data_IF_717840107451
#
_entry.id   IF_717840107451
#
_cell.length_a   1.000
_cell.length_b   1.000
_cell.length_c   1.000
_cell.angle_alpha   90.00
_cell.angle_beta   90.00
_cell.angle_gamma   90.00
#
_symmetry.space_group_name_H-M   'P 1'
#
loop_
_entity.id
_entity.type
_entity.pdbx_description
1 polymer ?
#
# COMPACT_ATOMS: atom_id res chain seq x y z
N UNK A 1 12.17 21.60 0.63
CA UNK A 1 11.42 20.80 2.04
C UNK A 1 12.19 20.30 2.05
N UNK A 2 12.66 19.93 3.62
CA UNK A 2 12.52 18.70 4.73
C UNK A 2 11.27 17.97 4.85
N UNK A 3 11.07 16.92 5.00
CA UNK A 3 9.45 16.49 5.21
C UNK A 3 10.16 15.58 6.46
N UNK A 4 10.82 15.41 7.34
CA UNK A 4 11.23 14.69 8.43
C UNK A 4 10.13 14.99 9.30
N UNK A 5 9.74 15.97 10.26
CA UNK A 5 9.03 16.61 10.95
C UNK A 5 7.46 16.37 11.04
N UNK A 6 7.28 16.92 9.55
CA UNK A 6 5.78 16.46 8.97
C UNK A 6 5.51 15.26 9.00
N UNK A 7 6.27 14.26 8.88
CA UNK A 7 5.89 12.53 7.77
C UNK A 7 6.26 11.56 9.51
N UNK A 8 7.07 12.31 9.94
CA UNK A 8 7.58 11.39 11.66
C UNK A 8 7.35 12.67 12.53
N UNK A 9 6.21 13.16 13.29
CA UNK A 9 6.41 14.12 13.89
C UNK A 9 6.34 13.28 15.90
N UNK A 10 6.83 14.06 16.54
CA UNK A 10 6.79 13.48 17.95
C UNK A 10 5.92 14.82 18.21
N UNK A 11 6.28 15.82 18.21
CA UNK A 11 4.95 17.22 18.72
C UNK A 11 4.04 17.40 17.86
N UNK A 12 2.53 17.39 17.88
CA UNK A 12 1.74 17.75 17.03
C UNK A 12 0.93 18.64 17.84
N UNK A 13 0.58 19.70 17.17
CA UNK A 13 -0.03 20.46 17.80
C UNK A 13 -1.40 20.70 16.72
N UNK A 14 -2.89 20.29 17.18
CA UNK A 14 -4.08 20.31 16.67
C UNK A 14 -5.03 21.93 16.85
N UNK A 15 -4.80 22.26 15.60
CA UNK A 15 -5.80 23.98 16.07
C UNK A 15 -7.33 23.73 15.05
N UNK A 16 -8.01 24.16 15.81
CA UNK A 16 -9.34 24.05 15.67
C UNK A 16 -10.34 23.07 16.55
N UNK A 17 -9.77 22.46 17.46
CA UNK A 17 -10.20 22.08 18.71
C UNK A 17 -11.33 22.70 19.60
N UNK A 18 -12.25 22.06 19.51
CA UNK A 18 -13.54 22.73 20.09
C UNK A 18 -14.12 22.53 21.82
N UNK A 19 -14.17 23.15 22.29
CA UNK A 19 -14.79 22.75 23.82
C UNK A 19 -16.05 22.52 23.63
N UNK A 20 -16.91 22.73 22.58
CA UNK A 20 -18.68 22.75 22.48
C UNK A 20 -18.99 21.75 21.89
N UNK A 21 -18.28 21.35 20.70
CA UNK A 21 -18.58 20.38 20.32
C UNK A 21 -17.33 19.04 20.20
N UNK A 22 -17.59 17.73 20.97
CA UNK A 22 -16.96 16.86 21.02
C UNK A 22 -16.49 16.00 19.65
N UNK A 23 -17.58 15.63 18.68
CA UNK A 23 -17.27 15.43 17.05
C UNK A 23 -16.58 16.39 16.57
N UNK A 24 -16.53 17.55 16.61
CA UNK A 24 -15.76 18.22 15.48
C UNK A 24 -14.17 17.73 14.82
N UNK A 25 -14.29 17.63 13.92
CA UNK A 25 -13.11 16.86 13.02
C UNK A 25 -11.49 17.04 13.92
N UNK A 26 -11.35 18.26 14.46
CA UNK A 26 -10.08 18.49 15.14
C UNK A 26 -10.21 17.95 16.55
N UNK A 27 -11.59 17.59 16.98
CA UNK A 27 -11.39 16.53 18.49
C UNK A 27 -11.22 15.14 18.32
N UNK A 28 -11.49 14.85 17.37
CA UNK A 28 -11.59 13.59 16.44
C UNK A 28 -9.92 13.29 16.16
N UNK A 29 -8.80 13.82 15.84
CA UNK A 29 -7.95 14.13 15.54
C UNK A 29 -7.10 13.80 16.98
N UNK A 30 -7.53 14.94 17.63
CA UNK A 30 -6.95 15.47 19.20
C UNK A 30 -6.78 14.15 20.17
N UNK A 31 -7.86 13.61 20.55
CA UNK A 31 -8.40 12.43 20.92
C UNK A 31 -7.53 11.19 20.88
N UNK A 32 -7.16 11.09 19.33
CA UNK A 32 -6.51 9.59 19.27
C UNK A 32 -4.92 9.94 19.00
N UNK A 33 -4.69 11.38 18.71
CA UNK A 33 -3.02 11.28 19.04
C UNK A 33 -2.86 11.28 20.99
N UNK A 34 -3.90 12.44 21.62
CA UNK A 34 -3.67 12.02 23.04
C UNK A 34 -3.72 10.64 23.66
N UNK A 35 -4.72 9.45 23.15
CA UNK A 35 -5.11 8.39 24.31
C UNK A 35 -4.33 7.26 23.34
N UNK A 36 -4.26 7.30 22.41
CA UNK A 36 -3.67 6.33 21.38
C UNK A 36 -1.90 6.25 20.40
N UNK A 37 -1.71 7.03 20.95
CA UNK A 37 -0.19 7.24 19.76
C UNK A 37 1.11 7.72 21.03
N UNK A 38 2.37 7.43 20.10
CA UNK A 38 3.10 7.61 20.80
C UNK A 38 3.67 9.39 20.46
N UNK A 39 2.68 10.56 20.62
CA UNK A 39 3.17 11.86 20.10
C UNK A 39 2.72 12.76 21.59
N UNK A 40 3.77 14.05 21.65
CA UNK A 40 2.88 15.24 22.32
C UNK A 40 1.92 15.45 21.47
N UNK A 41 0.45 15.99 21.95
CA UNK A 41 -0.44 16.73 21.46
C UNK A 41 -0.93 17.93 21.86
N UNK A 42 -0.62 18.94 21.32
CA UNK A 42 -1.23 19.93 22.20
C UNK A 42 -3.08 20.82 21.87
N UNK A 43 -3.84 20.76 22.18
CA UNK A 43 -5.02 21.23 21.49
C UNK A 43 -4.63 23.33 21.36
N UNK A 44 -4.92 23.86 20.15
CA UNK A 44 -5.27 24.83 20.35
C UNK A 44 -6.44 25.88 19.58
N UNK A 45 -7.24 26.54 20.17
CA UNK A 45 -8.15 27.34 19.92
C UNK A 45 -7.82 28.93 20.49
N UNK A 46 -8.56 29.52 18.95
CA UNK A 46 -8.70 31.20 20.19
C UNK A 46 -9.51 31.48 21.10
N UNK A 47 -10.52 31.02 21.40
CA UNK A 47 -10.97 30.86 22.89
C UNK A 47 -10.36 30.01 24.12
N UNK A 48 -9.12 29.51 23.83
CA UNK A 48 -8.55 28.49 25.12
C UNK A 48 -9.48 28.07 25.81
N UNK A 49 -9.17 27.45 26.97
CA UNK A 49 -10.20 26.78 27.78
C UNK A 49 -9.56 25.46 27.72
N UNK A 50 -9.83 24.43 28.41
CA UNK A 50 -9.72 22.75 28.88
C UNK A 50 -10.58 21.90 27.97
N UNK A 51 -9.75 20.36 27.82
CA UNK A 51 -10.60 19.54 27.10
C UNK A 51 -10.00 18.44 27.76
N UNK A 52 -11.01 17.55 28.53
CA UNK A 52 -9.99 16.15 28.77
C UNK A 52 -9.29 16.54 29.82
N UNK A 53 -9.47 17.56 30.73
CA UNK A 53 -8.43 17.47 31.93
C UNK A 53 -7.39 18.68 31.34
N UNK A 54 -6.77 18.94 29.83
CA UNK A 54 -5.80 19.66 29.76
C UNK A 54 -6.05 20.72 28.91
N UNK A 55 -5.07 21.12 28.83
CA UNK A 55 -4.97 23.20 28.57
C UNK A 55 -5.52 23.20 26.50
N UNK A 56 -6.49 24.09 26.16
CA UNK A 56 -6.72 24.23 25.24
C UNK A 56 -5.53 25.94 24.99
N UNK A 57 -4.73 25.76 24.02
CA UNK A 57 -3.87 26.72 23.91
C UNK A 57 -4.32 27.97 22.77
N UNK A 58 -3.98 29.03 23.63
CA UNK A 58 -4.98 30.15 22.48
C UNK A 58 -4.38 30.77 21.43
N UNK A 59 -3.56 30.18 20.92
CA UNK A 59 -2.55 30.44 20.04
C UNK A 59 -1.62 29.53 19.70
N UNK A 60 -0.80 29.26 18.64
CA UNK A 60 0.40 28.82 18.12
C UNK A 60 1.70 28.86 19.32
N UNK A 61 1.95 30.25 19.50
CA UNK A 61 2.61 30.77 20.30
C UNK A 61 2.62 30.58 21.85
N UNK A 62 1.62 29.93 21.76
CA UNK A 62 1.61 30.01 23.75
C UNK A 62 1.40 28.85 24.15
N UNK A 63 2.32 27.89 22.99
CA UNK A 63 2.61 26.82 23.01
C UNK A 63 3.74 26.06 23.36
N UNK A 64 4.08 25.44 24.80
CA UNK A 64 5.14 25.48 25.43
C UNK A 64 6.58 25.02 24.78
N UNK A 65 6.43 24.22 23.79
CA UNK A 65 7.42 23.64 22.98
C UNK A 65 7.52 23.78 21.51
N UNK A 66 8.64 23.21 20.68
CA UNK A 66 8.03 23.69 19.26
C UNK A 66 7.40 22.27 19.06
N UNK A 67 6.72 22.79 17.44
CA UNK A 67 6.28 22.16 17.12
C UNK A 67 6.69 21.43 15.81
N UNK A 68 6.28 20.25 15.72
CA UNK A 68 6.68 19.56 14.30
C UNK A 68 5.63 19.45 13.45
N UNK A 69 4.69 19.37 13.83
CA UNK A 69 3.48 19.50 12.82
C UNK A 69 1.54 20.12 13.55
N UNK A 70 1.97 21.06 12.69
CA UNK A 70 0.24 21.59 12.62
C UNK A 70 -0.93 20.90 12.03
N UNK A 71 -1.83 20.27 12.88
CA UNK A 71 -3.40 19.72 11.79
C UNK A 71 -4.09 20.68 12.27
N UNK A 72 -4.19 21.25 10.57
CA UNK A 72 -5.29 22.53 10.26
C UNK A 72 -6.57 22.24 10.45
N UNK A 73 -7.70 21.97 11.32
CA UNK A 73 -9.45 22.03 10.99
C UNK A 73 -9.73 22.93 11.42
N UNK A 74 -9.81 24.33 10.82
CA UNK A 74 -10.45 25.35 11.05
C UNK A 74 -11.03 25.85 9.17
N UNK A 75 -12.29 26.71 9.64
CA UNK A 75 -12.93 27.31 8.12
C UNK A 75 -11.43 27.77 7.39
N UNK A 76 -11.65 27.52 6.11
CA UNK A 76 -10.88 27.34 4.77
C UNK A 76 -9.81 29.21 5.13
N UNK A 77 -11.03 30.17 5.36
CA UNK A 77 -10.55 31.74 5.54
C UNK A 77 -9.50 32.10 6.85
N UNK A 78 -9.57 31.67 7.76
CA UNK A 78 -8.40 31.10 9.07
C UNK A 78 -7.27 31.00 8.62
N UNK A 79 -7.12 29.95 7.49
CA UNK A 79 -5.91 28.82 7.00
C UNK A 79 -4.63 29.22 6.97
N UNK A 80 -4.87 30.44 6.13
CA UNK A 80 -3.19 31.69 5.72
C UNK A 80 -2.75 32.06 7.57
N UNK A 81 -3.75 32.81 8.28
CA UNK A 81 -3.26 32.92 9.47
C UNK A 81 -2.65 32.02 9.94
N UNK A 82 -2.80 30.84 10.19
CA UNK A 82 -2.66 29.65 10.78
C UNK A 82 -1.61 28.98 10.31
N UNK A 83 -0.89 29.36 8.97
CA UNK A 83 -0.09 29.11 8.13
C UNK A 83 1.07 29.96 8.07
N UNK A 84 0.78 31.33 8.27
CA UNK A 84 1.92 32.36 9.10
C UNK A 84 2.19 32.24 10.04
N UNK A 85 1.77 31.84 11.15
CA UNK A 85 1.87 31.48 12.39
C UNK A 85 3.40 30.88 12.42
N UNK A 86 2.36 29.56 11.85
CA UNK A 86 3.33 28.12 11.26
C UNK A 86 4.92 28.52 11.25
N UNK A 87 4.79 29.19 10.26
CA UNK A 87 6.26 30.16 9.32
C UNK A 87 7.22 30.36 10.19
N UNK A 88 6.15 31.53 11.08
CA UNK A 88 6.99 32.81 12.44
C UNK A 88 7.57 31.60 13.49
N UNK A 89 7.02 30.60 13.66
CA UNK A 89 7.57 29.73 14.74
C UNK A 89 8.03 28.69 14.59
N UNK A 90 8.92 28.72 13.10
CA UNK A 90 9.74 27.17 12.13
C UNK A 90 9.09 26.21 12.65
N UNK A 91 8.01 25.93 12.44
CA UNK A 91 6.99 24.53 12.56
C UNK A 91 7.53 23.84 11.64
N UNK A 92 7.69 22.34 11.53
CA UNK A 92 8.16 21.61 10.63
C UNK A 92 7.42 21.26 9.44
N UNK A 93 5.74 21.31 9.72
CA UNK A 93 5.07 21.08 8.52
C UNK A 93 3.68 21.19 9.11
N UNK A 94 2.47 21.28 8.30
CA UNK A 94 1.23 21.47 8.14
C UNK A 94 0.49 20.26 7.41
N UNK A 95 -1.00 19.59 8.06
CA UNK A 95 -2.18 19.02 7.32
C UNK A 95 -3.15 20.26 7.37
N UNK A 96 -3.60 20.42 6.26
CA UNK A 96 -4.89 21.15 6.22
C UNK A 96 -5.87 20.32 5.64
N UNK A 97 -6.60 19.56 6.50
CA UNK A 97 -7.96 18.82 6.27
C UNK A 97 -9.05 19.61 6.19
N UNK A 98 -9.24 20.61 6.18
CA UNK A 98 -10.40 21.96 5.72
C UNK A 98 -10.46 21.71 4.30
N UNK A 99 -12.19 21.59 3.93
CA UNK A 99 -11.86 21.93 2.45
C UNK A 99 -12.72 23.51 2.33
N UNK A 100 -13.25 23.96 1.52
CA UNK A 100 -13.55 24.92 1.48
C UNK A 100 -12.43 26.29 0.12
N UNK A 101 -11.61 25.12 -0.70
CA UNK A 101 -10.69 25.78 -1.30
C UNK A 101 -11.36 26.05 -2.57
N UNK A 102 -9.97 25.15 -3.72
CA UNK A 102 -10.19 25.47 -5.14
C UNK A 102 -11.21 24.60 -5.49
N UNK A 103 -11.06 23.18 -4.86
CA UNK A 103 -12.71 22.16 -5.04
C UNK A 103 -13.92 22.78 -5.29
N UNK A 104 -14.54 24.05 -4.34
CA UNK A 104 -15.46 24.46 -4.32
C UNK A 104 -15.26 26.17 -4.94
N UNK A 105 -14.32 26.30 -5.82
CA UNK A 105 -14.53 27.54 -6.61
C UNK A 105 -13.72 28.66 -6.20
N UNK A 106 -12.68 28.64 -4.89
CA UNK A 106 -12.01 29.19 -4.13
C UNK A 106 -10.76 29.25 -3.92
N UNK A 107 -10.01 29.00 -5.44
CA UNK A 107 -8.85 28.92 -5.97
C UNK A 107 -7.82 30.03 -5.24
N UNK A 108 -8.26 30.82 -5.34
CA UNK A 108 -7.50 32.09 -4.93
C UNK A 108 -6.91 32.15 -3.46
N UNK A 109 -7.39 31.94 -2.63
CA UNK A 109 -7.50 31.45 -1.23
C UNK A 109 -6.02 30.30 -0.82
N UNK A 110 -6.78 29.21 -1.99
CA UNK A 110 -5.54 28.00 -2.15
C UNK A 110 -4.15 28.61 -2.67
N UNK A 111 -4.24 29.38 -3.72
CA UNK A 111 -2.76 29.75 -4.01
C UNK A 111 -2.30 30.57 -3.18
N UNK A 112 -2.69 31.52 -2.70
CA UNK A 112 -2.00 32.53 -1.33
C UNK A 112 -1.43 31.56 -0.75
N UNK A 113 -2.08 30.65 0.16
CA UNK A 113 -1.72 29.62 0.76
C UNK A 113 -0.63 28.89 -0.04
N UNK A 114 -0.51 28.19 -0.67
CA UNK A 114 0.15 27.59 -1.41
C UNK A 114 1.97 28.75 -1.96
N UNK A 115 1.57 29.93 -2.16
CA UNK A 115 2.55 30.92 -2.75
C UNK A 115 3.15 31.06 -1.38
N UNK A 116 2.63 31.82 -0.29
CA UNK A 116 3.48 31.62 1.18
C UNK A 116 4.07 30.58 2.12
N UNK A 117 3.56 29.18 1.50
CA UNK A 117 4.06 28.18 1.89
C UNK A 117 5.47 27.72 1.20
N UNK A 118 5.42 28.12 0.04
CA UNK A 118 6.22 27.61 -1.15
C UNK A 118 7.89 28.56 -0.84
N UNK A 119 6.92 30.43 -0.62
CA UNK A 119 8.46 31.22 -0.50
C UNK A 119 8.95 30.97 0.72
N UNK A 120 8.66 30.38 1.81
CA UNK A 120 9.27 29.90 2.99
C UNK A 120 9.86 28.47 3.49
N UNK A 121 9.88 27.62 2.25
CA UNK A 121 9.91 26.15 2.21
C UNK A 121 9.19 25.54 2.79
N UNK A 122 8.20 25.67 3.43
CA UNK A 122 7.17 25.00 4.35
C UNK A 122 6.16 23.89 3.73
N UNK A 123 6.47 22.90 4.51
CA UNK A 123 5.67 21.47 3.63
C UNK A 123 4.30 21.69 4.15
N UNK A 124 3.38 21.84 3.08
CA UNK A 124 2.08 21.77 3.31
C UNK A 124 1.34 20.01 2.85
N UNK A 125 0.39 19.35 3.67
CA UNK A 125 -0.10 18.27 2.90
C UNK A 125 -1.62 18.90 3.05
N UNK A 126 -2.78 18.59 2.09
CA UNK A 126 -3.53 19.30 1.17
C UNK A 126 -4.07 20.59 0.35
N UNK A 127 -4.79 21.51 0.40
CA UNK A 127 -5.88 21.12 1.56
C UNK A 127 -6.73 20.23 1.21
N UNK A 128 -8.04 19.93 1.76
CA UNK A 128 -9.06 18.97 1.54
C UNK A 128 -8.68 18.04 1.24
N UNK A 129 -7.88 17.05 2.41
CA UNK A 129 -7.20 15.85 2.77
C UNK A 129 -7.95 15.38 3.64
N UNK A 130 -7.41 13.89 4.26
CA UNK A 130 -7.22 12.96 4.96
C UNK A 130 -6.69 13.48 6.22
N UNK A 131 -5.41 13.47 6.05
CA UNK A 131 -4.51 14.18 6.50
C UNK A 131 -3.20 12.22 6.46
N UNK A 132 -2.50 12.21 7.54
CA UNK A 132 -1.19 11.27 7.48
C UNK A 132 -1.86 10.20 8.46
N UNK A 133 -1.65 8.86 8.21
CA UNK A 133 -1.67 7.82 8.74
C UNK A 133 -0.52 7.04 9.25
N UNK A 134 0.38 6.64 10.16
CA UNK A 134 1.41 5.68 9.98
C UNK A 134 1.21 4.77 11.52
N UNK A 135 0.88 3.17 11.13
CA UNK A 135 0.53 2.59 12.05
C UNK A 135 1.50 2.18 13.19
N UNK A 136 0.58 2.81 14.76
CA UNK A 136 1.56 2.82 15.90
C UNK A 136 1.92 4.24 16.08
N UNK A 137 2.08 5.01 15.04
CA UNK A 137 2.69 6.51 15.36
C UNK A 137 2.51 7.62 15.18
N UNK A 138 1.76 7.54 14.53
CA UNK A 138 0.44 8.71 14.31
C UNK A 138 -0.98 8.65 13.70
N UNK A 139 -1.66 9.52 13.97
CA UNK A 139 -2.57 9.19 13.02
C UNK A 139 -3.73 10.71 12.97
N UNK A 140 -3.34 11.40 11.94
CA UNK A 140 -4.25 12.36 11.61
C UNK A 140 -5.35 12.37 11.32
N UNK A 141 -6.45 11.48 10.70
CA UNK A 141 -7.32 11.32 10.02
C UNK A 141 -8.60 11.54 11.16
N UNK A 142 -9.32 12.56 10.15
CA UNK A 142 -10.67 12.96 11.22
C UNK A 142 -11.60 11.85 11.33
N UNK A 143 -11.22 10.56 11.26
CA UNK A 143 -12.41 9.39 11.36
C UNK A 143 -11.59 9.04 12.56
N UNK A 144 -12.77 8.44 13.48
CA UNK A 144 -12.34 7.70 14.78
C UNK A 144 -11.78 6.24 14.40
N UNK A 145 -10.73 5.86 15.19
CA UNK A 145 -10.03 4.79 15.28
C UNK A 145 -10.76 3.74 15.36
N UNK A 146 -11.84 3.68 16.18
CA UNK A 146 -12.83 2.08 16.33
C UNK A 146 -14.09 2.08 14.93
N UNK A 147 -13.92 3.10 14.38
CA UNK A 147 -14.95 3.14 12.76
C UNK A 147 -14.08 2.54 11.96
N UNK A 148 -12.40 2.21 11.97
CA UNK A 148 -12.12 1.82 10.60
C UNK A 148 -10.97 0.63 11.47
N UNK A 149 -11.06 -0.45 10.76
CA UNK A 149 -10.12 -1.09 10.17
C UNK A 149 -8.92 -0.90 9.79
N UNK A 150 -7.66 -0.68 11.01
CA UNK A 150 -6.17 -0.45 10.46
C UNK A 150 -5.32 -1.61 10.42
N UNK A 151 -4.66 -1.19 8.78
CA UNK A 151 -3.72 -2.42 8.91
C UNK A 151 -2.00 -2.30 9.76
N UNK A 152 -1.87 -3.68 10.33
CA UNK A 152 -0.90 -3.69 10.82
C UNK A 152 0.52 -3.21 10.34
N UNK A 153 1.85 -2.20 11.14
CA UNK A 153 2.79 -1.80 10.46
C UNK A 153 3.61 -2.76 9.15
N UNK A 154 3.83 -2.04 8.20
CA UNK A 154 4.15 -2.54 6.86
C UNK A 154 5.12 -2.24 6.25
N UNK A 155 5.35 -2.44 5.42
CA UNK A 155 6.23 -2.08 3.97
C UNK A 155 5.68 -1.57 2.70
N UNK A 156 4.34 -1.62 3.13
CA UNK A 156 3.61 -0.38 2.15
C UNK A 156 3.44 0.57 2.12
N UNK A 157 3.65 1.74 1.53
CA UNK A 157 3.12 3.49 1.64
C UNK A 157 1.95 2.90 0.37
N UNK A 158 0.90 4.24 1.03
CA UNK A 158 0.04 4.31 0.18
C UNK A 158 0.35 6.47 -0.25
N UNK A 159 -0.02 6.27 -1.28
CA UNK A 159 -0.59 8.13 -1.52
C UNK A 159 -1.76 7.93 -1.99
N UNK A 160 -2.61 8.85 -1.72
CA UNK A 160 -4.04 9.18 -2.42
C UNK A 160 -4.61 10.29 -2.48
N UNK A 161 -4.89 10.67 -4.01
CA UNK A 161 -5.82 12.48 -3.90
C UNK A 161 -7.50 12.00 -3.01
N UNK A 162 -7.62 10.42 -3.39
CA UNK A 162 -9.25 10.72 -2.59
C UNK A 162 -9.08 10.34 -0.99
N UNK A 163 -9.57 10.98 -0.09
CA UNK A 163 -9.78 10.32 0.97
C UNK A 163 -10.44 8.86 1.97
N UNK A 164 -11.70 9.49 0.60
CA UNK A 164 -12.73 8.20 0.95
C UNK A 164 -12.18 6.68 0.22
N UNK A 165 -11.03 6.94 -0.60
CA UNK A 165 -10.66 5.79 -1.38
C UNK A 165 -9.50 5.27 -0.57
N UNK A 166 -8.58 6.19 0.16
CA UNK A 166 -7.93 6.07 0.71
C UNK A 166 -7.74 4.84 2.55
N UNK A 167 -9.27 5.17 3.07
CA UNK A 167 -9.85 4.81 4.05
C UNK A 167 -10.26 3.34 3.26
N UNK A 168 -11.11 3.03 2.30
CA UNK A 168 -11.43 1.64 1.74
C UNK A 168 -10.24 0.96 1.37
N UNK A 169 -9.19 1.27 0.72
CA UNK A 169 -7.97 0.41 0.48
C UNK A 169 -7.18 0.32 1.83
N UNK A 170 -7.36 0.99 2.83
CA UNK A 170 -6.95 0.65 4.52
C UNK A 170 -7.28 -0.51 5.01
N UNK A 171 -8.40 -0.76 4.55
CA UNK A 171 -9.28 -1.80 5.14
C UNK A 171 -9.46 -2.76 4.43
N UNK A 172 -9.53 -3.03 3.55
CA UNK A 172 -9.04 -3.86 2.43
C UNK A 172 -7.35 -4.61 2.66
N UNK A 173 -6.33 -3.75 3.15
CA UNK A 173 -5.21 -4.13 3.37
C UNK A 173 -5.07 -4.32 4.57
N UNK A 174 -5.43 -4.22 5.43
CA UNK A 174 -5.90 -4.81 6.66
C UNK A 174 -6.56 -6.18 6.75
N UNK A 175 -7.57 -6.87 6.25
CA UNK A 175 -8.35 -7.85 5.43
C UNK A 175 -7.08 -9.36 5.15
N UNK A 176 -6.87 -8.43 4.24
CA UNK A 176 -5.64 -8.96 3.51
C UNK A 176 -4.22 -8.93 4.00
N UNK A 177 -4.15 -8.92 5.33
CA UNK A 177 -2.71 -8.91 6.05
C UNK A 177 -1.52 -7.85 5.39
N UNK A 178 -1.83 -7.07 4.49
CA UNK A 178 -1.19 -6.19 4.17
C UNK A 178 -0.78 -5.19 4.74
N UNK A 179 1.08 -5.26 5.40
CA UNK A 179 0.81 -3.93 6.38
C UNK A 179 1.12 -2.82 5.80
N UNK A 180 1.49 -1.51 6.63
CA UNK A 180 1.54 -0.48 5.99
C UNK A 180 2.43 0.47 6.44
N UNK A 181 3.02 0.74 5.82
CA UNK A 181 4.32 1.89 6.20
C UNK A 181 3.93 3.57 6.92
N UNK A 182 3.14 3.88 6.11
CA UNK A 182 2.26 5.27 6.02
C UNK A 182 1.48 5.74 4.89
N UNK A 183 0.42 5.90 5.11
CA UNK A 183 -1.09 6.38 4.31
C UNK A 183 -0.85 7.95 4.71
N UNK A 184 -0.78 8.60 3.34
CA UNK A 184 -0.79 10.19 3.30
C UNK A 184 -2.39 10.30 1.90
N UNK A 185 -3.39 11.44 2.47
CA UNK A 185 -3.81 11.42 2.24
C UNK A 185 -3.83 12.80 1.56
N UNK A 186 -3.21 13.21 -0.07
CA UNK A 186 -2.60 15.01 -0.45
C UNK A 186 -3.46 15.73 -0.74
N UNK A 187 -4.87 15.02 -0.61
CA UNK A 187 -6.36 16.04 -0.82
C UNK A 187 -5.83 17.34 -2.57
N UNK A 188 -6.32 18.31 -2.38
CA UNK A 188 -5.73 19.25 -3.42
C UNK A 188 -4.83 19.28 -3.95
N UNK A 189 -3.69 18.84 -2.98
CA UNK A 189 -2.07 18.98 -3.18
C UNK A 189 -1.46 20.57 -4.01
N UNK A 190 -2.10 21.30 -2.88
CA UNK A 190 -1.75 22.70 -3.23
C UNK A 190 0.24 23.15 -3.16
N UNK A 191 0.64 22.45 -2.27
CA UNK A 191 1.96 22.59 -2.33
C UNK A 191 2.84 21.27 -2.14
N UNK A 192 2.83 20.17 -1.04
CA UNK A 192 3.36 18.95 -1.40
C UNK A 192 2.37 18.06 -2.59
N UNK A 193 3.04 17.35 -3.44
CA UNK A 193 2.51 16.89 -4.28
C UNK A 193 3.30 14.99 -4.43
N UNK A 194 2.11 14.48 -5.37
CA UNK A 194 2.80 12.60 -5.13
C UNK A 194 4.34 12.88 -5.50
N UNK A 195 5.21 13.48 -6.50
CA UNK A 195 6.87 13.31 -6.61
C UNK A 195 7.33 13.66 -5.25
N UNK A 196 7.29 14.71 -4.60
CA UNK A 196 7.70 15.23 -3.61
C UNK A 196 7.49 13.91 -2.09
N UNK A 197 6.26 13.67 -2.48
CA UNK A 197 6.10 12.09 -1.19
C UNK A 197 6.92 10.96 -1.72
N UNK A 198 6.90 10.62 -3.53
CA UNK A 198 8.01 9.92 -3.80
C UNK A 198 9.12 10.02 -3.30
N UNK A 199 9.93 11.07 -3.50
CA UNK A 199 11.22 11.34 -3.66
C UNK A 199 11.85 11.72 -1.86
N UNK A 200 10.20 11.18 -1.33
CA UNK A 200 10.94 11.51 0.47
C UNK A 200 10.81 9.44 0.39
N UNK A 201 9.40 8.92 -0.25
CA UNK A 201 9.82 7.31 0.50
C UNK A 201 10.84 6.98 -0.19
N UNK A 202 11.39 7.48 -1.24
CA UNK A 202 12.94 7.01 -1.98
C UNK A 202 13.58 6.17 -0.73
N UNK A 203 13.88 7.03 0.59
CA UNK A 203 15.25 6.89 1.15
C UNK A 203 14.13 6.15 2.23
N UNK A 204 13.21 6.31 2.65
CA UNK A 204 12.62 5.53 4.00
C UNK A 204 12.61 4.19 4.48
N UNK A 205 13.96 3.52 4.81
CA UNK A 205 13.84 2.01 4.94
C UNK A 205 12.62 1.40 5.35
N UNK A 206 11.84 1.71 5.74
CA UNK A 206 10.06 0.86 6.19
C UNK A 206 9.36 0.83 4.98
N UNK A 207 9.73 1.74 4.09
CA UNK A 207 8.83 1.77 2.26
C UNK A 207 9.57 0.71 1.45
N UNK A 208 8.85 -0.73 1.55
CA UNK A 208 9.06 -1.36 0.18
C UNK A 208 8.71 -1.39 -0.83
N UNK A 209 7.43 -0.87 -1.24
CA UNK A 209 6.34 -0.12 -2.35
C UNK A 209 5.62 0.63 -2.26
N UNK A 210 5.12 1.43 -3.00
CA UNK A 210 4.70 2.25 -2.81
C UNK A 210 3.52 2.50 -3.48
N UNK A 211 2.18 2.56 -3.17
CA UNK A 211 1.01 3.04 -3.82
C UNK A 211 0.02 4.10 -3.71
N UNK A 212 -0.08 4.35 -5.26
CA UNK A 212 -0.84 5.90 -5.39
C UNK A 212 -2.25 5.59 -6.17
N UNK A 213 -2.96 6.38 -5.21
CA UNK A 213 -4.58 6.47 -6.10
C UNK A 213 -4.61 8.62 -6.47
N UNK A 214 -4.47 8.18 -7.76
CA UNK A 214 -4.30 9.35 -8.80
C UNK A 214 -5.22 9.81 -9.60
N UNK A 215 -6.08 11.00 -9.34
CA UNK A 215 -7.57 11.48 -10.17
C UNK A 215 -6.64 12.10 -11.71
N UNK A 216 -5.75 13.04 -11.04
CA UNK A 216 -5.37 13.88 -12.28
C UNK A 216 -3.88 14.43 -11.87
N UNK A 217 -3.23 14.75 -13.16
CA UNK A 217 -1.92 16.11 -12.81
C UNK A 217 -2.18 17.32 -13.21
N UNK A 218 -1.40 18.06 -12.47
CA UNK A 218 -1.69 20.00 -12.89
C UNK A 218 -0.66 19.38 -14.47
N UNK A 219 -0.56 20.98 -14.80
CA UNK A 219 -0.47 21.14 -16.27
C UNK A 219 1.63 20.66 -15.97
N UNK A 220 2.20 20.30 -17.26
CA UNK A 220 3.44 19.47 -17.39
C UNK A 220 3.84 18.52 -15.81
N UNK A 221 3.09 18.38 -14.97
CA UNK A 221 3.64 17.33 -13.86
C UNK A 221 3.27 15.94 -13.98
N UNK A 222 2.68 15.38 -14.90
CA UNK A 222 2.41 14.01 -15.61
C UNK A 222 4.16 13.50 -16.19
N UNK A 223 4.66 14.04 -16.79
CA UNK A 223 6.31 13.78 -17.04
C UNK A 223 6.86 13.43 -16.15
N UNK A 224 7.15 14.58 -15.44
CA UNK A 224 7.93 14.79 -14.28
C UNK A 224 7.78 13.76 -13.07
N UNK A 225 6.09 13.50 -13.08
CA UNK A 225 5.88 12.41 -12.00
C UNK A 225 6.36 11.28 -12.69
N UNK A 226 6.31 10.36 -13.92
CA UNK A 226 7.33 9.40 -14.59
C UNK A 226 8.68 9.01 -14.38
N UNK A 227 9.37 10.48 -14.57
CA UNK A 227 10.43 10.54 -14.29
C UNK A 227 10.92 9.46 -13.41
N UNK A 228 10.13 10.81 -12.15
CA UNK A 228 10.72 9.94 -10.54
C UNK A 228 10.34 9.26 -10.06
N UNK A 229 8.91 8.91 -10.51
CA UNK A 229 8.69 6.46 -10.49
C UNK A 229 9.45 6.05 -11.19
N UNK A 230 10.30 6.42 -11.83
CA UNK A 230 11.42 5.13 -12.82
C UNK A 230 12.47 5.34 -11.92
N UNK A 231 12.46 6.32 -11.12
CA UNK A 231 13.98 6.54 -10.74
C UNK A 231 13.98 6.08 -9.20
N UNK A 232 13.05 5.74 -8.45
CA UNK A 232 12.97 5.35 -7.18
C UNK A 232 13.63 4.02 -6.70
N UNK A 233 13.64 3.37 -7.48
CA UNK A 233 14.55 1.90 -7.18
C UNK A 233 13.41 0.78 -6.37
N UNK A 234 12.39 1.38 -5.80
CA UNK A 234 11.31 0.63 -5.39
C UNK A 234 9.79 0.48 -6.09
N UNK A 235 9.11 -0.51 -6.47
CA UNK A 235 8.07 -1.40 -6.99
C UNK A 235 6.87 0.22 -6.64
N UNK A 236 6.28 1.21 -8.04
CA UNK A 236 5.64 1.89 -7.70
C UNK A 236 4.34 1.42 -8.48
N UNK A 237 3.09 1.28 -8.06
CA UNK A 237 1.58 0.89 -7.83
C UNK A 237 1.00 2.14 -8.11
N UNK A 238 0.36 2.31 -9.80
CA UNK A 238 -0.87 3.33 -9.43
C UNK A 238 -2.20 2.91 -9.96
N UNK A 239 -2.99 3.04 -9.54
CA UNK A 239 -4.64 3.20 -9.67
C UNK A 239 -5.15 4.58 -10.41
N UNK A 240 -5.27 4.73 -11.42
CA UNK A 240 -5.39 5.95 -12.08
C UNK A 240 -7.17 5.94 -11.99
N UNK A 241 -7.86 7.21 -11.36
CA UNK A 241 -9.31 7.25 -11.62
C UNK A 241 -9.56 7.86 -13.17
N UNK A 242 -10.97 7.86 -13.68
CA UNK A 242 -11.32 8.47 -14.60
C UNK A 242 -10.70 7.81 -15.65
N UNK A 243 -10.81 7.02 -16.11
CA UNK A 243 -10.26 6.00 -17.19
C UNK A 243 -11.33 6.48 -18.83
N UNK A 244 -12.45 6.48 -18.32
CA UNK A 244 -13.27 6.69 -19.52
C UNK A 244 -14.06 8.57 -19.48
N UNK A 245 -14.49 8.59 -20.53
CA UNK A 245 -15.16 9.65 -21.05
C UNK A 245 -16.16 10.30 -19.13
N UNK A 246 -16.56 9.29 -18.66
CA UNK A 246 -17.79 9.53 -18.17
C UNK A 246 -17.07 9.69 -16.20
N UNK A 247 -15.93 8.85 -16.16
CA UNK A 247 -15.78 8.64 -15.12
C UNK A 247 -14.41 10.07 -15.07
N UNK A 248 -14.30 10.66 -16.11
CA UNK A 248 -13.15 11.62 -16.05
C UNK A 248 -14.25 12.94 -15.97
N UNK A 249 -15.06 13.22 -16.44
CA UNK A 249 -16.53 14.56 -15.97
C UNK A 249 -16.21 13.93 -14.54
N UNK A 250 -16.61 12.67 -14.11
CA UNK A 250 -16.49 12.49 -12.55
C UNK A 250 -15.89 13.04 -11.50
N UNK A 251 -14.66 12.98 -11.74
CA UNK A 251 -13.22 13.59 -11.01
C UNK A 251 -13.55 14.92 -11.48
N UNK A 252 -13.44 15.57 -12.42
CA UNK A 252 -13.46 16.90 -12.73
C UNK A 252 -14.49 17.45 -12.09
N UNK A 253 -15.56 17.39 -11.57
CA UNK A 253 -16.64 17.69 -10.80
C UNK A 253 -16.24 17.93 -9.25
N UNK A 254 -15.00 17.23 -9.01
CA UNK A 254 -14.71 16.85 -7.91
C UNK A 254 -13.81 17.30 -6.92
N UNK A 255 -12.82 17.28 -8.29
CA UNK A 255 -10.98 18.16 -8.06
C UNK A 255 -10.49 19.21 -9.22
N UNK A 256 -10.25 20.11 -8.80
CA UNK A 256 -10.15 21.03 -9.67
C UNK A 256 -8.73 20.59 -10.64
N UNK A 257 -8.13 19.38 -11.09
CA UNK A 257 -7.73 19.16 -12.08
C UNK A 257 -8.17 18.70 -13.26
N UNK A 258 -7.48 18.69 -14.11
CA UNK A 258 -7.76 18.25 -16.07
C UNK A 258 -7.40 16.91 -16.36
N UNK A 259 -8.68 16.31 -16.15
CA UNK A 259 -8.56 14.76 -16.73
C UNK A 259 -8.06 14.95 -17.80
N UNK A 260 -6.80 14.48 -17.50
CA UNK A 260 -5.91 13.95 -19.51
C UNK A 260 -6.38 12.56 -20.11
N UNK A 261 -5.72 12.50 -20.97
CA UNK A 261 -5.97 11.28 -22.02
C UNK A 261 -5.76 9.79 -21.17
N UNK A 262 -6.50 8.98 -20.85
CA UNK A 262 -5.97 8.13 -20.05
C UNK A 262 -5.04 6.96 -21.08
N UNK A 263 -5.86 7.03 -21.88
CA UNK A 263 -4.74 5.92 -23.27
C UNK A 263 -3.34 6.30 -23.37
N UNK A 264 -3.02 7.50 -23.23
CA UNK A 264 -1.51 8.33 -23.10
C UNK A 264 -1.20 8.05 -21.67
N UNK A 265 -1.67 7.78 -20.69
CA UNK A 265 -1.46 7.72 -19.28
C UNK A 265 -0.73 6.06 -19.04
N UNK A 266 -1.83 5.55 -19.71
CA UNK A 266 -1.46 3.93 -19.74
C UNK A 266 -0.36 3.58 -20.44
N UNK A 267 -0.24 4.28 -21.86
CA UNK A 267 1.27 3.60 -22.50
C UNK A 267 2.20 4.25 -22.19
N UNK A 268 2.47 5.44 -21.65
CA UNK A 268 3.15 6.68 -21.15
C UNK A 268 4.25 5.66 -19.35
N UNK A 269 2.90 4.94 -18.97
CA UNK A 269 3.03 4.00 -17.38
C UNK A 269 4.08 2.53 -18.10
N UNK A 270 3.26 2.17 -18.88
CA UNK A 270 3.77 0.70 -19.54
C UNK A 270 5.21 1.29 -20.07
N UNK A 271 5.58 2.13 -20.96
CA UNK A 271 7.00 2.38 -21.29
C UNK A 271 8.10 2.68 -20.01
N UNK A 272 7.38 3.04 -18.68
CA UNK A 272 8.38 3.59 -18.14
C UNK A 272 8.55 2.19 -16.43
N UNK A 273 7.84 0.94 -17.28
CA UNK A 273 7.67 0.06 -15.93
C UNK A 273 6.52 0.33 -14.70
N UNK A 274 6.01 1.05 -14.73
CA UNK A 274 5.09 1.87 -13.74
C UNK A 274 4.11 0.92 -13.73
N UNK A 275 3.81 0.30 -12.56
CA UNK A 275 2.65 -0.98 -12.58
C UNK A 275 1.60 -0.06 -12.65
N UNK A 276 0.88 0.11 -13.35
CA UNK A 276 -0.98 0.57 -13.70
C UNK A 276 -1.79 -0.79 -12.94
N UNK A 277 -2.43 -0.40 -11.74
CA UNK A 277 -3.47 -1.32 -11.54
C UNK A 277 -4.72 -0.78 -12.08
N UNK A 278 -5.70 -1.79 -12.12
CA UNK A 278 -7.03 -1.76 -13.04
C UNK A 278 -8.47 -1.72 -11.73
N UNK A 279 -7.57 -1.94 -11.03
CA UNK A 279 -9.31 -1.82 -9.85
C UNK A 279 -8.49 -2.35 -8.25
N UNK A 280 -9.00 -2.31 -7.16
CA UNK A 280 -8.62 -2.53 -6.03
C UNK A 280 -8.08 -3.53 -5.44
N UNK A 281 -8.58 -4.95 -6.66
CA UNK A 281 -8.09 -6.10 -6.46
C UNK A 281 -6.95 -6.45 -6.86
N UNK A 282 -6.47 -5.98 -8.03
CA UNK A 282 -4.93 -5.07 -8.48
C UNK A 282 -3.95 -4.77 -7.83
N UNK A 283 -4.35 -3.98 -6.83
CA UNK A 283 -3.67 -2.94 -5.79
C UNK A 283 -3.29 -3.81 -4.80
N UNK A 284 -4.44 -4.98 -4.26
CA UNK A 284 -4.07 -5.67 -3.29
C UNK A 284 -3.21 -6.49 -3.49
N UNK A 285 -3.01 -7.60 -4.62
CA UNK A 285 -2.59 -8.41 -5.18
C UNK A 285 -0.92 -8.57 -5.53
N UNK A 286 -0.84 -7.10 -6.25
CA UNK A 286 0.60 -6.09 -6.33
C UNK A 286 1.46 -5.57 -5.58
N UNK A 287 0.55 -5.21 -4.26
CA UNK A 287 1.49 -4.69 -3.12
C UNK A 287 1.83 -5.88 -2.54
N UNK A 288 0.85 -6.89 -1.61
CA UNK A 288 1.53 -7.90 -1.08
C UNK A 288 2.66 -8.86 -1.69
N UNK A 289 2.88 -9.33 -2.98
CA UNK A 289 3.56 -10.10 -3.80
C UNK A 289 5.28 -9.23 -3.43
N UNK A 290 5.02 -7.36 -4.05
CA UNK A 290 5.84 -6.94 -4.39
C UNK A 290 6.58 -6.26 -3.01
N UNK A 291 5.44 -6.45 -1.88
CA UNK A 291 6.24 -6.08 -0.33
C UNK A 291 7.16 -7.48 -0.22
N UNK A 292 6.71 -8.40 -0.50
CA UNK A 292 7.67 -10.05 0.17
C UNK A 292 8.56 -10.01 -0.78
N UNK A 293 8.59 -10.01 -2.54
CA UNK A 293 9.42 -9.95 -3.35
C UNK A 293 9.63 -8.50 -4.44
N UNK A 294 10.37 -7.52 -4.15
CA UNK A 294 10.44 -6.61 -5.12
C UNK A 294 11.16 -7.07 -6.44
N UNK A 295 11.13 -7.65 -7.08
CA UNK A 295 11.90 -8.04 -8.21
C UNK A 295 11.04 -8.67 -9.30
N UNK A 296 11.89 -8.38 -10.22
CA UNK A 296 10.51 -9.42 -11.78
C UNK A 296 10.74 -10.12 -11.80
N UNK A 297 9.78 -11.36 -12.59
CA UNK A 297 9.73 -12.55 -13.12
C UNK A 297 9.46 -12.07 -14.86
N UNK A 298 10.15 -13.35 -15.14
CA UNK A 298 9.98 -13.40 -16.85
C UNK A 298 8.19 -13.89 -17.08
N UNK A 299 8.09 -15.02 -17.20
CA UNK A 299 6.59 -16.04 -17.54
C UNK A 299 6.81 -17.05 -17.11
N UNK A 300 7.62 -18.07 -16.70
CA UNK A 300 7.84 -19.28 -16.08
C UNK A 300 7.18 -19.83 -15.03
N UNK A 301 5.95 -20.47 -14.92
CA UNK A 301 5.19 -20.53 -13.35
C UNK A 301 5.39 -22.35 -13.39
N UNK A 302 5.73 -22.96 -12.00
CA UNK A 302 5.45 -23.93 -11.31
C UNK A 302 4.55 -24.05 -10.64
N UNK A 303 3.30 -24.70 -10.86
CA UNK A 303 1.95 -25.02 -9.82
C UNK A 303 2.14 -26.62 -9.16
N UNK A 304 2.24 -26.23 -7.56
CA UNK A 304 2.24 -27.52 -7.12
C UNK A 304 0.80 -27.70 -6.23
N UNK A 305 -0.22 -28.81 -6.40
CA UNK A 305 -1.65 -28.98 -5.55
C UNK A 305 -1.51 -30.42 -5.28
N UNK A 306 -2.72 -30.47 -4.48
CA UNK A 306 -2.96 -31.60 -4.20
C UNK A 306 -4.35 -31.82 -4.73
N UNK A 307 -4.77 -31.00 -6.03
CA UNK A 307 -5.83 -31.33 -6.48
C UNK A 307 -5.97 -30.62 -8.24
N UNK A 308 -6.01 -31.94 -9.05
CA UNK A 308 -5.73 -31.62 -10.68
C UNK A 308 -7.24 -30.63 -11.23
N UNK A 309 -7.74 -30.73 -10.35
CA UNK A 309 -9.19 -29.47 -10.75
C UNK A 309 -8.83 -28.19 -10.21
N UNK A 310 -8.21 -27.95 -9.00
CA UNK A 310 -6.78 -26.70 -8.26
C UNK A 310 -5.84 -26.60 -9.61
N UNK A 311 -5.28 -27.35 -9.89
CA UNK A 311 -3.85 -27.02 -10.42
C UNK A 311 -4.60 -26.95 -12.31
N UNK A 312 -5.76 -27.35 -13.12
CA UNK A 312 -6.08 -26.71 -14.18
C UNK A 312 -6.59 -25.86 -14.02
N UNK A 313 -7.56 -25.06 -13.12
CA UNK A 313 -8.03 -23.72 -12.90
C UNK A 313 -7.01 -22.70 -12.88
N UNK A 314 -5.43 -22.80 -12.28
CA UNK A 314 -4.76 -22.12 -12.00
C UNK A 314 -3.98 -22.23 -13.69
N UNK A 315 -3.84 -23.45 -14.13
CA UNK A 315 -3.05 -23.26 -15.55
C UNK A 315 -3.62 -22.39 -16.35
N UNK A 316 -5.40 -22.40 -16.56
CA UNK A 316 -6.07 -21.57 -17.40
C UNK A 316 -5.78 -20.27 -17.38
N UNK A 317 -5.93 -19.84 -15.67
CA UNK A 317 -5.85 -18.12 -15.40
C UNK A 317 -4.48 -17.64 -15.70
N UNK A 318 -3.09 -19.13 -15.70
CA UNK A 318 -1.85 -18.18 -16.15
C UNK A 318 -1.83 -17.90 -17.31
N UNK A 319 -2.36 -19.53 -18.59
CA UNK A 319 -2.23 -18.71 -19.93
C UNK A 319 -2.72 -17.43 -19.82
N UNK A 320 -4.24 -17.50 -19.61
CA UNK A 320 -5.14 -16.58 -20.28
C UNK A 320 -3.83 -14.97 -19.59
N UNK A 321 -3.46 -15.01 -18.72
CA UNK A 321 -2.38 -13.34 -18.76
C UNK A 321 -0.99 -14.14 -19.47
N UNK A 322 -0.66 -14.88 -20.31
CA UNK A 322 0.54 -14.98 -20.86
C UNK A 322 1.48 -15.90 -20.20
N UNK A 323 1.65 -16.32 -18.77
CA UNK A 323 2.17 -17.12 -18.07
C UNK A 323 2.22 -18.85 -19.09
N UNK A 324 3.72 -18.75 -19.10
CA UNK A 324 4.22 -20.51 -19.47
C UNK A 324 4.20 -21.47 -18.70
N UNK A 325 4.06 -22.67 -18.83
CA UNK A 325 4.16 -23.62 -18.17
C UNK A 325 5.12 -24.79 -18.65
N UNK A 326 6.39 -24.66 -18.26
CA UNK A 326 7.65 -25.67 -18.78
C UNK A 326 7.16 -26.59 -18.25
N UNK A 327 7.89 -27.64 -19.12
CA UNK A 327 7.51 -29.07 -18.53
C UNK A 327 8.95 -29.22 -17.77
N UNK A 328 8.82 -30.10 -16.79
CA UNK A 328 9.33 -31.12 -15.98
C UNK A 328 10.58 -31.75 -16.63
N UNK A 329 11.85 -31.45 -16.58
CA UNK A 329 12.88 -32.18 -17.42
C UNK A 329 12.77 -33.99 -16.94
N UNK A 330 12.40 -35.05 -17.06
CA UNK A 330 12.59 -36.20 -16.85
C UNK A 330 13.28 -36.92 -15.60
N UNK A 331 14.56 -36.30 -15.21
CA UNK A 331 15.57 -36.43 -14.38
C UNK A 331 15.24 -35.94 -12.87
N UNK A 332 14.44 -34.76 -13.02
CA UNK A 332 13.99 -34.18 -11.60
C UNK A 332 12.53 -34.70 -11.58
N UNK A 333 11.66 -35.00 -12.82
CA UNK A 333 10.63 -36.39 -11.88
C UNK A 333 10.96 -37.10 -11.97
N UNK A 334 12.10 -38.03 -11.43
CA UNK A 334 12.40 -39.31 -10.82
C UNK A 334 13.08 -39.25 -9.80
N UNK A 335 13.97 -37.58 -9.71
CA UNK A 335 13.89 -37.03 -8.35
C UNK A 335 12.95 -37.04 -7.73
N UNK A 336 12.35 -35.90 -7.82
CA UNK A 336 10.54 -35.73 -7.00
C UNK A 336 9.99 -36.98 -6.60
N UNK A 337 9.71 -38.09 -7.57
CA UNK A 337 9.19 -39.83 -7.39
C UNK A 337 9.85 -40.36 -6.25
N UNK A 338 11.01 -40.25 -5.77
CA UNK A 338 12.49 -40.85 -5.26
C UNK A 338 11.59 -40.31 -3.63
N UNK A 339 11.19 -38.86 -3.75
CA UNK A 339 11.35 -38.03 -2.47
C UNK A 339 9.86 -38.09 -1.98
N UNK A 340 8.49 -38.39 -2.58
CA UNK A 340 7.25 -38.16 -2.49
C UNK A 340 7.58 -39.79 -1.86
N UNK A 341 6.38 -39.89 -0.79
CA UNK A 341 5.74 -40.64 0.57
C UNK A 341 4.54 -41.57 -0.23
N UNK A 342 5.23 -43.05 0.16
CA UNK A 342 4.89 -43.82 -0.27
C UNK A 342 3.12 -44.16 -0.73
N UNK A 343 2.25 -42.62 0.22
CA UNK A 343 0.76 -42.87 -0.14
C UNK A 343 0.73 -41.92 -1.33
N UNK A 344 1.28 -41.34 -1.60
CA UNK A 344 1.54 -40.51 -3.38
C UNK A 344 2.41 -41.03 -4.74
N UNK A 345 2.95 -41.56 -4.01
CA UNK A 345 3.89 -41.86 -5.05
C UNK A 345 3.88 -42.23 -6.46
N UNK A 346 2.49 -43.62 -6.19
CA UNK A 346 2.78 -43.77 -7.78
C UNK A 346 1.24 -43.54 -8.36
N UNK A 347 0.59 -42.38 -7.35
CA UNK A 347 -0.59 -42.15 -8.14
C UNK A 347 -0.62 -40.49 -8.52
N UNK A 348 0.53 -39.71 -7.96
CA UNK A 348 1.12 -38.32 -8.07
C UNK A 348 0.98 -38.02 -9.93
N UNK A 349 0.65 -37.14 -10.27
CA UNK A 349 1.02 -36.76 -11.42
C UNK A 349 2.45 -35.55 -11.27
N UNK A 350 3.11 -35.95 -11.71
CA UNK A 350 4.87 -35.18 -11.49
C UNK A 350 4.79 -34.69 -13.23
N UNK A 351 3.76 -33.82 -13.25
CA UNK A 351 3.89 -32.78 -14.31
C UNK A 351 3.93 -31.20 -13.80
N UNK A 352 4.13 -30.31 -15.28
CA UNK A 352 3.06 -29.43 -14.45
C UNK A 352 1.92 -29.09 -15.20
N UNK A 353 0.93 -29.15 -14.22
CA UNK A 353 1.23 -28.71 -12.89
C UNK A 353 1.38 -30.28 -12.27
N UNK A 354 2.07 -30.08 -10.73
CA UNK A 354 2.21 -31.30 -10.16
C UNK A 354 1.45 -31.34 -9.01
N UNK A 355 0.19 -32.91 -9.05
CA UNK A 355 -0.82 -32.91 -8.56
C UNK A 355 -0.53 -33.85 -7.56
N UNK A 356 -0.41 -33.85 -6.61
CA UNK A 356 0.32 -34.71 -5.83
C UNK A 356 -1.05 -35.48 -4.64
N UNK A 357 -2.11 -35.24 -5.32
CA UNK A 357 -3.42 -36.23 -4.79
C UNK A 357 -3.82 -35.65 -3.37
N UNK A 358 -4.81 -36.71 -2.68
CA UNK A 358 -5.38 -35.50 -1.35
C UNK A 358 -4.75 -36.26 -0.01
N UNK A 359 -3.39 -37.48 -0.48
CA UNK A 359 -2.88 -37.92 0.52
C UNK A 359 -1.99 -37.56 0.89
N UNK A 360 -1.16 -36.41 0.36
CA UNK A 360 -0.46 -35.84 0.18
C UNK A 360 0.23 -35.26 1.72
N UNK A 361 1.50 -35.25 2.25
CA UNK A 361 1.62 -34.54 3.55
C UNK A 361 2.65 -33.38 3.11
N UNK A 362 3.10 -32.14 4.26
CA UNK A 362 4.08 -31.61 3.68
C UNK A 362 5.04 -31.87 3.19
N UNK A 363 6.06 -33.06 3.55
CA UNK A 363 6.99 -33.45 3.11
C UNK A 363 7.04 -33.25 1.74
N UNK A 364 6.06 -33.53 1.28
CA UNK A 364 5.45 -34.11 -0.19
C UNK A 364 6.10 -32.63 -0.86
N UNK A 365 4.80 -31.36 -0.71
CA UNK A 365 5.14 -30.60 -0.69
C UNK A 365 6.41 -29.93 -0.91
N UNK A 366 7.50 -29.87 -0.09
CA UNK A 366 8.84 -29.54 0.48
C UNK A 366 9.47 -30.17 -1.02
N UNK A 367 9.24 -31.49 -0.93
CA UNK A 367 10.08 -32.17 -2.40
C UNK A 367 9.53 -31.69 -3.69
N UNK A 368 8.90 -31.69 -3.60
CA UNK A 368 8.51 -30.94 -4.86
C UNK A 368 8.74 -29.41 -5.06
N UNK A 369 9.02 -28.59 -4.03
CA UNK A 369 9.12 -27.30 -4.50
C UNK A 369 10.59 -27.19 -4.27
N UNK A 370 11.03 -27.79 -3.38
CA UNK A 370 12.94 -28.09 -3.56
C UNK A 370 13.66 -28.69 -4.81
N UNK A 371 13.02 -29.61 -5.69
CA UNK A 371 13.84 -29.88 -6.77
C UNK A 371 13.06 -28.73 -7.92
N UNK A 372 11.94 -28.14 -7.73
CA UNK A 372 11.94 -27.38 -8.79
C UNK A 372 12.44 -26.34 -8.60
N UNK A 373 12.71 -25.42 -7.51
CA UNK A 373 12.57 -23.86 -7.40
C UNK A 373 14.55 -23.65 -7.96
N UNK A 374 15.24 -25.26 -8.42
CA UNK A 374 16.76 -24.47 -8.61
C UNK A 374 16.70 -24.77 -9.79
N UNK A 375 15.13 -25.01 -10.72
CA UNK A 375 15.30 -25.09 -12.11
C UNK A 375 15.58 -23.50 -12.79
N UNK A 376 16.54 -23.27 -13.63
CA UNK A 376 16.20 -22.11 -14.48
C UNK A 376 15.01 -21.64 -14.95
N UNK A 377 14.11 -22.59 -15.47
CA UNK A 377 13.36 -22.67 -16.06
C UNK A 377 12.49 -21.84 -15.86
N UNK A 378 12.10 -22.06 -14.38
CA UNK A 378 11.08 -21.78 -13.41
C UNK A 378 11.41 -20.55 -13.01
N UNK A 379 10.31 -19.27 -12.95
CA UNK A 379 10.80 -17.70 -12.54
C UNK A 379 10.11 -17.67 -10.96
N UNK A 380 8.56 -18.48 -10.84
CA UNK A 380 8.01 -18.15 -9.92
C UNK A 380 7.06 -19.65 -9.56
N UNK A 381 6.82 -19.78 -8.39
CA UNK A 381 6.00 -20.73 -8.11
C UNK A 381 4.40 -20.67 -7.74
N UNK A 382 3.37 -21.46 -7.80
CA UNK A 382 1.94 -21.15 -7.25
C UNK A 382 1.78 -22.86 -6.47
N UNK A 383 1.37 -22.17 -5.15
CA UNK A 383 0.92 -23.44 -4.32
C UNK A 383 -0.28 -23.76 -3.74
N UNK A 384 -0.79 -24.52 -4.27
CA UNK A 384 -2.46 -24.37 -4.25
C UNK A 384 -2.66 -25.49 -2.56
N UNK A 385 -2.51 -24.86 -2.07
CA UNK A 385 -2.77 -25.55 -0.54
C UNK A 385 -3.78 -25.52 -0.05
N UNK A 386 -4.90 -26.64 0.11
CA UNK A 386 -6.33 -27.13 0.79
C UNK A 386 -6.43 -27.35 2.00
N UNK A 387 -6.27 -26.82 3.18
CA UNK A 387 -6.34 -27.13 4.73
C UNK A 387 -6.92 -28.27 5.17
N UNK A 388 -8.15 -28.39 4.35
CA UNK A 388 -9.08 -29.76 4.85
C UNK A 388 -8.50 -30.86 4.39
N UNK A 389 -7.15 -31.18 3.95
CA UNK A 389 -6.39 -32.59 3.31
C UNK A 389 -6.02 -32.42 4.80
N UNK A 390 -5.72 -33.90 5.49
CA UNK A 390 -5.76 -34.52 6.46
C UNK A 390 -3.48 -34.41 6.52
N UNK A 391 -2.71 -34.41 5.32
CA UNK A 391 -1.45 -34.31 5.61
C UNK A 391 -1.02 -33.15 6.09
N UNK A 392 -1.75 -31.97 5.63
CA UNK A 392 -1.25 -30.91 5.37
C UNK A 392 -1.46 -29.99 7.00
N UNK A 393 -0.33 -29.52 7.20
CA UNK A 393 -0.07 -28.81 8.60
C UNK A 393 -0.21 -27.65 8.86
N UNK A 394 -0.34 -26.81 9.82
CA UNK A 394 -0.13 -25.29 9.83
C UNK A 394 1.10 -25.09 9.92
N UNK A 395 2.48 -26.08 10.00
CA UNK A 395 3.93 -25.26 9.92
C UNK A 395 3.98 -25.61 8.37
N UNK A 396 3.40 -25.93 7.32
CA UNK A 396 3.56 -26.35 5.56
C UNK A 396 4.29 -24.80 5.49
N UNK A 397 3.46 -23.69 5.80
CA UNK A 397 4.59 -22.33 5.06
C UNK A 397 5.60 -22.26 6.01
N UNK A 398 6.05 -22.43 7.52
CA UNK A 398 7.45 -22.41 7.61
C UNK A 398 8.14 -23.35 6.98
N UNK A 399 7.91 -24.65 6.76
CA UNK A 399 8.58 -26.07 6.04
C UNK A 399 8.65 -25.59 4.68
N UNK A 400 8.17 -25.14 3.82
CA UNK A 400 9.05 -24.62 2.24
C UNK A 400 9.64 -23.80 2.16
N UNK A 401 9.69 -22.20 2.99
CA UNK A 401 10.03 -21.18 3.44
C UNK A 401 11.16 -21.35 3.86
N UNK A 402 11.57 -22.59 4.77
CA UNK A 402 13.02 -22.98 5.64
C UNK A 402 14.26 -23.14 4.28
N UNK A 403 15.15 -22.37 4.69
CA UNK A 403 16.35 -22.21 3.33
C UNK A 403 17.57 -22.81 3.58
N UNK A 404 17.59 -24.22 3.13
CA UNK A 404 18.89 -24.56 3.07
C UNK A 404 19.46 -24.80 1.65
N UNK A 405 18.79 -23.71 0.93
CA UNK A 405 19.20 -23.08 -0.39
C UNK A 405 19.42 -22.51 -0.88
N UNK A 406 20.45 -21.77 -1.98
CA UNK A 406 21.39 -21.16 -2.38
C UNK A 406 20.11 -20.05 -3.59
N UNK A 407 19.28 -20.47 -4.02
CA UNK A 407 18.18 -19.82 -4.64
C UNK A 407 17.02 -20.15 -4.25
N UNK A 408 16.12 -19.03 -4.03
CA UNK A 408 14.73 -19.33 -3.55
C UNK A 408 14.07 -18.24 -4.76
N UNK A 409 13.50 -19.37 -5.61
CA UNK A 409 12.31 -18.19 -6.15
C UNK A 409 10.95 -18.01 -5.84
N UNK A 410 10.79 -17.41 -5.94
CA UNK A 410 9.19 -16.50 -5.70
C UNK A 410 8.02 -17.91 -5.00
N UNK A 411 7.39 -17.17 -4.28
CA UNK A 411 6.73 -18.48 -3.86
C UNK A 411 5.26 -17.51 -3.38
N UNK A 412 4.30 -18.02 -4.18
CA UNK A 412 2.95 -17.44 -3.46
C UNK A 412 1.83 -18.59 -3.39
N UNK A 413 1.39 -18.81 -2.70
CA UNK A 413 0.03 -19.14 -1.81
C UNK A 413 -1.21 -19.30 -2.15
N UNK A 414 -2.05 -20.37 -2.54
CA UNK A 414 -3.11 -20.08 -2.18
C UNK A 414 -4.05 -21.43 -1.49
N UNK A 415 -5.03 -19.91 -0.29
CA UNK A 415 -5.72 -20.55 1.03
C UNK A 415 -7.07 -20.27 0.61
N UNK A 416 -7.99 -20.73 0.64
CA UNK A 416 -9.48 -20.15 0.62
C UNK A 416 -9.54 -19.44 2.06
N UNK A 417 -9.80 -18.47 2.43
CA UNK A 417 -9.91 -17.36 3.47
C UNK A 417 -10.92 -17.67 4.21
N UNK A 418 -10.90 -18.39 5.32
CA UNK A 418 -11.74 -18.70 6.40
C UNK A 418 -10.97 -18.58 7.98
N UNK A 419 -11.59 -18.06 8.39
CA UNK A 419 -11.38 -17.92 10.28
C UNK A 419 -10.49 -19.06 10.37
N UNK A 420 -11.12 -20.58 10.66
CA UNK A 420 -10.30 -21.85 10.55
C UNK A 420 -9.03 -21.70 10.39
N UNK A 421 -8.50 -21.37 8.91
CA UNK A 421 -7.41 -21.54 7.75
C UNK A 421 -6.71 -20.29 8.35
N UNK A 422 -6.99 -19.61 9.01
CA UNK A 422 -6.12 -18.45 9.78
C UNK A 422 -4.95 -18.72 10.06
N UNK A 423 -4.72 -19.54 10.51
CA UNK A 423 -3.59 -20.06 11.33
C UNK A 423 -2.14 -20.69 10.27
N UNK A 424 -3.03 -21.51 9.28
CA UNK A 424 -1.98 -21.77 7.88
C UNK A 424 -1.73 -20.48 6.88
N UNK A 425 -2.50 -19.47 7.09
CA UNK A 425 -2.10 -18.39 6.40
C UNK A 425 -1.12 -17.63 7.00
N UNK A 426 -1.18 -17.29 8.07
CA UNK A 426 0.04 -16.62 8.93
C UNK A 426 1.06 -17.46 8.84
N UNK A 427 0.88 -18.83 8.60
CA UNK A 427 2.41 -19.71 8.19
C UNK A 427 3.25 -19.13 7.18
N UNK A 428 2.38 -18.91 6.51
CA UNK A 428 3.20 -18.40 5.12
C UNK A 428 3.61 -17.19 5.23
N UNK A 429 2.79 -16.09 5.58
CA UNK A 429 2.79 -14.73 5.79
C UNK A 429 4.30 -14.40 6.45
N UNK A 430 4.33 -15.07 7.76
CA UNK A 430 5.28 -14.60 8.74
C UNK A 430 6.91 -15.15 8.37
N UNK A 431 6.85 -16.38 7.12
CA UNK A 431 7.45 -16.54 6.41
C UNK A 431 8.11 -15.89 5.36
N UNK A 432 7.74 -14.67 4.91
CA UNK A 432 7.44 -14.30 3.62
C UNK A 432 6.82 -14.31 2.42
N UNK A 433 5.64 -15.38 2.58
CA UNK A 433 5.47 -15.87 1.87
C UNK A 433 4.13 -15.21 1.45
N UNK A 434 3.69 -14.44 0.22
CA UNK A 434 2.25 -14.28 0.49
C UNK A 434 1.03 -15.04 -0.09
N UNK A 435 0.41 -15.05 0.76
CA UNK A 435 -1.24 -16.07 0.50
C UNK A 435 -2.53 -14.91 0.00
N UNK A 436 -2.79 -15.62 -1.18
CA UNK A 436 -4.28 -15.32 -1.73
C UNK A 436 -5.26 -15.93 -1.25
N UNK A 437 -6.41 -15.57 -1.28
CA UNK A 437 -7.81 -16.02 -0.54
C UNK A 437 -8.66 -16.50 -2.11
N UNK A 438 -8.01 -16.65 -3.29
CA UNK A 438 -8.43 -16.96 -4.37
C UNK A 438 -7.25 -17.32 -5.11
N UNK A 439 -7.14 -18.54 -6.54
CA UNK A 439 -6.32 -18.75 -7.21
C UNK A 439 -6.08 -17.56 -8.11
N UNK A 440 -7.38 -17.22 -8.59
CA UNK A 440 -7.03 -15.61 -9.41
C UNK A 440 -5.90 -14.67 -8.93
N UNK A 441 -6.72 -14.16 -7.40
CA UNK A 441 -5.28 -13.68 -7.47
C UNK A 441 -4.53 -14.08 -7.35
N UNK A 442 -3.83 -14.96 -6.40
CA UNK A 442 -2.41 -16.23 -6.73
C UNK A 442 -1.92 -15.55 -8.02
N UNK A 443 -2.55 -15.75 -9.43
CA UNK A 443 -1.98 -15.47 -10.55
C UNK A 443 -1.75 -14.32 -11.07
N UNK A 444 -2.47 -13.39 -10.15
CA UNK A 444 -2.43 -11.83 -10.37
C UNK A 444 -1.49 -11.29 -9.30
N UNK A 445 -1.21 -11.69 -8.32
CA UNK A 445 0.60 -11.83 -7.82
C UNK A 445 1.56 -11.68 -8.75
N UNK A 446 1.80 -12.99 -9.23
CA UNK A 446 2.37 -12.95 -10.24
C UNK A 446 2.41 -12.09 -11.29
N UNK A 447 1.29 -11.91 -12.07
CA UNK A 447 1.40 -10.90 -12.82
C UNK A 447 2.31 -9.39 -12.15
N UNK A 448 1.56 -8.80 -10.82
CA UNK A 448 2.08 -7.75 -10.45
C UNK A 448 3.98 -7.78 -10.52
N UNK A 449 4.71 -8.75 -10.07
CA UNK A 449 5.93 -9.30 -10.32
C UNK A 449 6.02 -8.93 -11.45
N UNK A 450 5.67 -9.82 -12.68
CA UNK A 450 6.29 -9.71 -13.83
C UNK A 450 5.68 -8.01 -14.77
N UNK A 451 4.93 -7.10 -14.36
CA UNK A 451 4.72 -6.11 -14.54
C UNK A 451 5.87 -5.31 -14.02
N UNK A 452 6.66 -5.54 -13.09
CA UNK A 452 7.75 -4.56 -12.38
C UNK A 452 9.08 -4.76 -12.97
N UNK A 453 9.36 -3.63 -13.53
CA UNK A 453 10.38 -3.74 -14.46
C UNK A 453 11.46 -3.18 -13.36
N UNK A 454 12.37 -3.43 -13.16
CA UNK A 454 13.99 -2.41 -12.40
C UNK A 454 13.88 -1.44 -13.37
N UNK A 455 14.09 -0.33 -13.07
CA UNK A 455 15.11 0.50 -14.48
C UNK A 455 16.33 0.10 -14.25
N UNK A 456 17.02 -0.83 -15.50
CA UNK A 456 18.59 -0.69 -15.86
C UNK A 456 19.02 1.25 -16.24
N UNK A 457 19.84 1.72 -15.04
CA UNK A 457 20.01 2.51 -15.87
C UNK A 457 20.25 2.27 -17.12
N UNK A 458 20.38 2.88 -17.87
CA UNK A 458 20.83 3.61 -19.56
C UNK A 458 22.00 4.27 -19.22
#
# INVERSE_FOLDING_TARGET
MNLDRLLKPERVAVVGVSITNDNHPANVIFKKLQFRYPVDVYAVNNRGGEIHGVPVYNSLAAVPDSIDLVVVAVRAKYTLDVVNACIDLDVGGAIIVSGGFAETGNADLQNQVAEVAKAADFPIIGPNCLGLFSPGKVDTFILPSERMEIPKPGGVAIISQSGAFLVDLLVKFSKHGIGVSQAISIGNKAVLREIDLLNYLKDDPETKVITLYIEGFAENEGRAFVEAATCIGKPVVVNKSGKSAAGSRAVSSHTASIAGDYKVFSEVFAQHGIIEAQNEYEILSYCKVLNSYPRNIERNVGIITISGGHGAAATDMCAARGFGLPEIPEAVRKRIYQRLSPSVRDIAAINNPVDLTASAIDEDFVAVYDEMTNLPEFDAFLMLVLPYSTGVSIDIGAKVSNPSKKRVRPLVAYIPHMAKYQAFIEGFELNGVPVSDSIDGAVMMLEGMRRYQQCFRL
#
